data_IF_118628800402
#
_entry.id   IF_118628800402
#
_cell.length_a   1.000
_cell.length_b   1.000
_cell.length_c   1.000
_cell.angle_alpha   90.00
_cell.angle_beta   90.00
_cell.angle_gamma   90.00
#
_symmetry.space_group_name_H-M   'P 1'
#
loop_
_entity.id
_entity.type
_entity.pdbx_description
1 polymer ?
#
# COMPACT_ATOMS: atom_id res chain seq x y z
N UNK A 1 23.21 39.93 9.95
CA UNK A 1 22.46 38.33 10.08
C UNK A 1 21.87 38.26 8.47
N UNK A 2 22.72 38.19 7.62
CA UNK A 2 22.57 37.56 6.07
C UNK A 2 23.21 36.67 4.78
N UNK A 3 23.25 35.89 6.33
CA UNK A 3 23.81 34.39 5.93
C UNK A 3 22.82 33.68 4.86
N UNK A 4 21.96 33.68 5.22
CA UNK A 4 20.72 32.95 4.06
C UNK A 4 20.21 33.66 3.03
N UNK A 5 20.37 34.35 2.52
CA UNK A 5 20.60 34.95 1.47
C UNK A 5 21.16 34.21 0.36
N UNK A 6 22.61 34.35 0.48
CA UNK A 6 23.87 33.80 -0.42
C UNK A 6 24.03 32.58 -0.87
N UNK A 7 22.82 31.66 -0.02
CA UNK A 7 22.95 30.43 -0.28
C UNK A 7 21.39 30.60 -0.93
N UNK A 8 20.69 30.92 -1.07
CA UNK A 8 19.47 30.97 -1.73
C UNK A 8 19.59 31.29 -3.51
N UNK A 9 20.55 31.93 -3.97
CA UNK A 9 20.90 32.84 -4.88
C UNK A 9 21.56 31.43 -5.86
N UNK A 10 22.03 30.13 -5.64
CA UNK A 10 22.59 29.33 -6.39
C UNK A 10 22.06 27.86 -6.56
N UNK A 11 19.99 28.12 -5.77
CA UNK A 11 19.77 27.12 -5.67
C UNK A 11 19.03 26.95 -7.08
N UNK A 12 19.03 25.41 -7.17
CA UNK A 12 17.79 25.45 -8.62
C UNK A 12 16.38 25.74 -8.57
N UNK A 13 16.10 26.69 -9.52
CA UNK A 13 14.62 27.01 -9.55
C UNK A 13 13.72 25.14 -9.37
N UNK A 14 12.57 25.34 -8.12
CA UNK A 14 12.21 24.05 -7.72
C UNK A 14 11.46 23.45 -9.15
N UNK A 15 11.75 22.08 -9.58
CA UNK A 15 11.28 21.54 -10.73
C UNK A 15 9.64 21.58 -10.24
N UNK A 16 9.04 22.02 -11.61
CA UNK A 16 7.74 22.41 -11.59
C UNK A 16 6.77 20.51 -12.12
N UNK A 17 6.00 20.35 -11.47
CA UNK A 17 5.19 19.26 -11.56
C UNK A 17 5.24 18.09 -10.15
N UNK A 18 5.70 18.55 -9.35
CA UNK A 18 5.74 17.59 -7.93
C UNK A 18 4.23 17.14 -7.64
N UNK A 19 3.64 18.31 -7.77
CA UNK A 19 2.05 17.87 -7.07
C UNK A 19 1.35 16.93 -7.85
N UNK A 20 1.32 16.97 -9.14
CA UNK A 20 0.84 15.96 -9.92
C UNK A 20 1.50 14.75 -10.26
N UNK A 21 2.97 14.42 -9.59
CA UNK A 21 3.28 13.02 -9.28
C UNK A 21 2.77 12.88 -8.28
N UNK A 22 2.83 13.48 -7.32
CA UNK A 22 2.17 12.83 -5.99
C UNK A 22 0.86 12.69 -6.30
N UNK A 23 0.24 13.57 -6.74
CA UNK A 23 -1.57 12.89 -7.37
C UNK A 23 -1.34 11.84 -7.64
N UNK A 24 -1.14 11.14 -9.15
CA UNK A 24 -0.77 10.11 -9.52
C UNK A 24 0.03 8.98 -8.68
N UNK A 25 0.82 9.45 -7.97
CA UNK A 25 1.33 8.17 -7.36
C UNK A 25 0.19 7.74 -6.32
N UNK A 26 -0.44 8.70 -5.36
CA UNK A 26 -1.89 8.51 -4.70
C UNK A 26 -2.60 7.67 -5.30
N UNK A 27 -3.32 8.14 -6.66
CA UNK A 27 -3.94 7.82 -7.12
C UNK A 27 -3.52 6.39 -7.41
N UNK A 28 -2.53 5.94 -8.13
CA UNK A 28 -1.70 4.51 -8.10
C UNK A 28 -2.25 3.75 -7.63
N UNK A 29 -1.68 3.67 -5.64
CA UNK A 29 -2.02 3.22 -4.96
C UNK A 29 -3.79 2.87 -4.24
N UNK A 30 -4.14 4.04 -4.31
CA UNK A 30 -5.67 3.99 -4.11
C UNK A 30 -6.22 2.98 -5.33
N UNK A 31 -5.94 2.94 -6.70
CA UNK A 31 -6.46 1.52 -7.35
C UNK A 31 -5.68 0.66 -7.07
N UNK A 32 -4.58 0.10 -6.99
CA UNK A 32 -4.35 -1.06 -6.19
C UNK A 32 -4.83 -1.50 -4.71
N UNK A 33 -5.12 -0.32 -3.79
CA UNK A 33 -5.95 -1.07 -2.74
C UNK A 33 -6.95 -1.45 -3.19
N UNK A 34 -8.09 -0.75 -3.56
CA UNK A 34 -9.54 -1.02 -4.59
C UNK A 34 -9.60 -2.16 -5.12
N UNK A 35 -8.53 -2.89 -5.82
CA UNK A 35 -8.08 -3.93 -6.51
C UNK A 35 -8.06 -4.75 -5.56
N UNK A 36 -7.00 -4.94 -4.58
CA UNK A 36 -6.61 -5.92 -3.84
C UNK A 36 -8.22 -6.26 -2.49
N UNK A 37 -8.66 -5.07 -2.32
CA UNK A 37 -9.69 -5.34 -1.51
C UNK A 37 -10.75 -5.98 -2.12
N UNK A 38 -11.36 -5.49 -3.37
CA UNK A 38 -12.13 -6.37 -4.45
C UNK A 38 -11.67 -8.17 -4.47
N UNK A 39 -10.56 -7.89 -5.13
CA UNK A 39 -10.04 -9.75 -5.08
C UNK A 39 -10.41 -10.62 -4.24
N UNK A 40 -9.80 -9.44 -2.77
CA UNK A 40 -9.88 -10.18 -1.37
C UNK A 40 -11.24 -10.39 -0.91
N UNK A 41 -12.68 -9.07 -0.83
CA UNK A 41 -13.42 -9.57 -0.61
C UNK A 41 -14.08 -10.85 -1.33
N UNK A 42 -13.86 -10.60 -2.35
CA UNK A 42 -14.77 -11.92 -3.16
C UNK A 42 -13.71 -13.53 -2.63
N UNK A 43 -12.58 -13.53 -2.20
CA UNK A 43 -11.82 -14.98 -1.82
C UNK A 43 -12.08 -14.77 0.00
N UNK A 44 -12.70 -13.70 0.92
CA UNK A 44 -13.45 -14.07 1.80
C UNK A 44 -14.64 -14.78 2.33
N UNK A 45 -15.71 -14.16 1.38
CA UNK A 45 -16.89 -14.64 1.26
C UNK A 45 -16.78 -16.49 0.78
N UNK A 46 -15.81 -16.79 0.18
CA UNK A 46 -15.76 -18.73 0.34
C UNK A 46 -15.24 -18.79 1.66
N UNK A 47 -16.43 -19.26 3.09
CA UNK A 47 -16.23 -20.00 3.88
C UNK A 47 -15.18 -21.15 3.82
N UNK A 48 -14.34 -20.04 4.52
CA UNK A 48 -12.91 -21.08 4.41
C UNK A 48 -12.76 -20.95 6.29
N UNK A 49 -12.88 -22.58 6.60
CA UNK A 49 -12.89 -22.36 8.01
C UNK A 49 -11.28 -22.36 8.38
N UNK A 50 -11.05 -21.37 9.56
CA UNK A 50 -9.73 -21.48 9.34
C UNK A 50 -9.11 -22.85 9.92
N UNK A 51 -8.23 -23.13 8.89
CA UNK A 51 -7.35 -24.56 9.39
C UNK A 51 -6.11 -23.95 10.49
N UNK A 52 -6.55 -24.45 11.09
CA UNK A 52 -5.05 -24.28 11.87
C UNK A 52 -3.58 -25.46 11.56
N UNK A 53 -2.97 -24.75 11.07
CA UNK A 53 -1.57 -25.91 10.44
C UNK A 53 -1.39 -25.76 11.66
N UNK A 54 -1.39 -26.69 12.42
CA UNK A 54 -0.15 -27.18 13.24
C UNK A 54 0.55 -27.66 12.82
N UNK A 55 1.75 -27.08 12.73
CA UNK A 55 3.33 -27.20 12.17
C UNK A 55 3.63 -29.02 11.92
N UNK A 56 2.90 -29.51 12.32
CA UNK A 56 3.53 -31.27 12.09
C UNK A 56 1.98 -32.02 11.95
N UNK A 57 1.28 -31.52 11.56
CA UNK A 57 0.05 -32.07 11.17
C UNK A 57 -0.05 -32.38 9.30
N UNK A 58 -0.11 -33.87 9.20
CA UNK A 58 -0.40 -33.91 7.81
C UNK A 58 -1.39 -33.44 7.37
N UNK A 59 -2.80 -33.46 8.24
CA UNK A 59 -4.36 -33.42 7.40
C UNK A 59 -4.60 -32.31 8.19
N UNK A 60 -5.29 -31.42 7.41
CA UNK A 60 -5.85 -30.45 7.35
C UNK A 60 -7.34 -30.42 8.66
N UNK A 61 -7.31 -30.00 9.79
CA UNK A 61 -8.31 -30.02 10.92
C UNK A 61 -9.06 -28.77 10.54
N UNK A 62 -10.72 -29.54 10.43
CA UNK A 62 -11.93 -28.07 9.99
C UNK A 62 -12.14 -28.12 11.77
N UNK A 63 -12.17 -26.76 12.42
CA UNK A 63 -12.80 -26.52 13.72
C UNK A 63 -14.30 -26.60 13.26
N UNK A 64 -15.16 -27.80 14.26
CA UNK A 64 -16.22 -28.14 14.14
C UNK A 64 -17.01 -26.73 14.44
N UNK A 65 -18.38 -26.58 13.41
CA UNK A 65 -19.47 -25.91 13.78
C UNK A 65 -19.92 -25.57 15.58
#
# INVERSE_FOLDING_TARGET
MHAHDDRDQFIPPRPPGRGRAIALAVLAHLVLVGALTWGVAWKRDSDQPAVVAELWSAVPQQAAP
#
